data_IF_055116778649
#
_entry.id   IF_055116778649
#
_cell.length_a   1.000
_cell.length_b   1.000
_cell.length_c   1.000
_cell.angle_alpha   90.00
_cell.angle_beta   90.00
_cell.angle_gamma   90.00
#
_symmetry.space_group_name_H-M   'P 1'
#
loop_
_entity.id
_entity.type
_entity.pdbx_description
1 polymer ?
#
# COMPACT_ATOMS: atom_id res chain seq x y z
N UNK A 1 -7.33 -27.18 -34.76
CA UNK A 1 -5.49 -27.54 -34.34
C UNK A 1 -5.27 -26.06 -34.58
N UNK A 2 -5.33 -25.19 -34.97
CA UNK A 2 -4.79 -23.76 -34.47
C UNK A 2 -4.94 -22.90 -33.62
N UNK A 3 -6.61 -23.01 -33.08
CA UNK A 3 -7.09 -22.41 -31.79
C UNK A 3 -6.31 -23.01 -30.58
N UNK A 4 -6.12 -24.43 -30.53
CA UNK A 4 -5.75 -25.41 -29.84
C UNK A 4 -4.09 -25.25 -29.87
N UNK A 5 -3.21 -24.65 -30.34
CA UNK A 5 -1.86 -24.38 -30.58
C UNK A 5 -2.03 -23.02 -29.86
N UNK A 6 -3.01 -21.80 -30.58
CA UNK A 6 -2.82 -20.57 -29.73
C UNK A 6 -3.24 -20.60 -28.23
N UNK A 7 -4.21 -21.50 -27.66
CA UNK A 7 -4.59 -21.50 -26.43
C UNK A 7 -3.57 -22.30 -25.80
N UNK A 8 -2.67 -23.33 -25.59
CA UNK A 8 -2.00 -23.81 -25.35
C UNK A 8 -0.08 -23.15 -24.83
N UNK A 9 -0.12 -22.02 -26.24
CA UNK A 9 0.96 -21.23 -25.94
C UNK A 9 0.46 -20.10 -25.05
N UNK A 10 -0.82 -19.56 -25.23
CA UNK A 10 -1.01 -18.73 -24.25
C UNK A 10 -0.84 -18.86 -22.95
N UNK A 11 -1.38 -20.27 -22.88
CA UNK A 11 -1.99 -20.80 -21.06
C UNK A 11 -0.28 -20.45 -20.78
N UNK A 12 0.53 -21.10 -21.10
CA UNK A 12 2.15 -21.37 -21.16
C UNK A 12 2.92 -19.66 -20.84
N UNK A 13 2.60 -19.03 -21.52
CA UNK A 13 2.91 -17.49 -21.42
C UNK A 13 2.50 -16.92 -19.93
N UNK A 14 1.10 -16.63 -19.55
CA UNK A 14 0.35 -15.82 -18.75
C UNK A 14 1.29 -16.97 -17.87
N UNK A 15 1.28 -17.75 -17.54
CA UNK A 15 1.94 -18.81 -16.52
C UNK A 15 3.48 -18.44 -16.08
N UNK A 16 3.99 -18.31 -16.89
CA UNK A 16 5.23 -17.57 -17.11
C UNK A 16 5.84 -16.24 -16.80
N UNK A 17 4.60 -15.49 -17.01
CA UNK A 17 4.77 -14.09 -16.96
C UNK A 17 5.06 -13.42 -15.82
N UNK A 18 3.99 -13.99 -14.35
CA UNK A 18 4.13 -13.33 -13.01
C UNK A 18 5.13 -13.84 -12.82
N UNK A 19 5.60 -14.87 -12.67
CA UNK A 19 6.97 -15.40 -12.09
C UNK A 19 8.23 -14.65 -12.66
N UNK A 20 8.36 -14.80 -14.13
CA UNK A 20 9.51 -13.72 -14.64
C UNK A 20 9.49 -12.58 -14.37
N UNK A 21 8.36 -11.85 -14.40
CA UNK A 21 7.83 -10.54 -13.85
C UNK A 21 8.84 -10.31 -12.12
N UNK A 22 8.29 -11.63 -11.23
CA UNK A 22 8.84 -11.58 -10.13
C UNK A 22 10.25 -11.56 -10.02
N UNK A 23 10.92 -12.63 -10.84
CA UNK A 23 12.65 -12.61 -11.06
C UNK A 23 13.27 -11.24 -11.36
N UNK A 24 12.55 -10.76 -12.23
CA UNK A 24 12.83 -9.09 -12.56
C UNK A 24 13.04 -8.29 -11.96
N UNK A 25 11.62 -8.16 -10.82
CA UNK A 25 11.48 -7.17 -10.09
C UNK A 25 12.59 -7.31 -8.79
N UNK A 26 12.96 -8.82 -8.69
CA UNK A 26 14.14 -8.82 -7.83
C UNK A 26 15.03 -8.83 -8.12
N UNK A 27 15.81 -9.06 -8.79
CA UNK A 27 17.16 -8.74 -9.64
C UNK A 27 17.14 -6.93 -10.32
N UNK A 28 16.29 -6.35 -10.30
CA UNK A 28 16.42 -5.27 -10.20
C UNK A 28 16.65 -4.25 -8.85
N UNK A 29 15.84 -4.96 -7.42
CA UNK A 29 15.99 -4.72 -6.24
C UNK A 29 17.33 -5.01 -5.83
N UNK A 30 17.82 -5.91 -6.23
CA UNK A 30 19.67 -6.37 -5.88
C UNK A 30 20.96 -5.99 -6.69
N UNK A 31 20.65 -5.80 -7.99
CA UNK A 31 20.90 -4.71 -8.48
C UNK A 31 21.55 -3.09 -8.03
N UNK A 32 20.21 -2.39 -7.92
CA UNK A 32 20.29 -1.26 -7.52
C UNK A 32 21.04 -1.40 -5.49
N UNK A 33 20.62 -2.11 -5.18
CA UNK A 33 21.47 -2.34 -3.68
C UNK A 33 22.82 -2.84 -3.50
N UNK A 34 23.23 -3.37 -4.71
CA UNK A 34 24.83 -4.02 -5.18
C UNK A 34 25.47 -2.20 -5.27
N UNK A 35 24.43 -1.54 -6.57
CA UNK A 35 25.38 -0.42 -6.14
C UNK A 35 25.48 0.45 -5.54
N UNK A 36 24.76 0.50 -4.79
CA UNK A 36 24.62 1.54 -3.32
C UNK A 36 25.51 0.97 -2.73
N UNK A 37 26.20 -0.02 -3.00
CA UNK A 37 26.83 -0.99 -1.90
C UNK A 37 28.09 -0.74 -2.61
N UNK A 38 28.21 -0.80 -3.48
CA UNK A 38 29.81 -1.09 -4.69
C UNK A 38 30.79 -0.32 -3.59
N UNK A 39 30.75 0.73 -3.76
CA UNK A 39 32.13 1.59 -2.88
C UNK A 39 32.08 1.33 -1.51
N UNK A 40 31.42 0.98 -0.79
CA UNK A 40 31.51 0.14 0.39
C UNK A 40 32.35 -1.03 0.09
N UNK A 41 31.68 -1.86 -0.62
CA UNK A 41 32.15 -3.26 -0.60
C UNK A 41 34.07 -3.28 -1.55
N UNK A 42 33.96 -2.44 -2.26
CA UNK A 42 35.69 -2.08 -3.33
C UNK A 42 36.33 -1.65 -1.65
N UNK A 43 35.96 -1.25 -0.47
CA UNK A 43 37.23 -0.64 0.48
C UNK A 43 37.31 -2.28 1.24
N UNK A 44 36.78 -3.36 1.04
CA UNK A 44 36.10 -4.10 1.88
C UNK A 44 36.67 -5.50 1.42
N UNK A 45 37.07 -5.80 0.08
CA UNK A 45 37.79 -6.77 -0.90
C UNK A 45 36.83 -8.16 -0.23
N UNK A 46 35.46 -8.26 -0.34
CA UNK A 46 34.81 -9.29 -0.02
C UNK A 46 33.74 -9.11 -1.07
N UNK A 47 33.39 -10.25 -1.14
CA UNK A 47 31.73 -10.69 -2.29
C UNK A 47 31.77 -11.89 -1.80
N UNK A 48 30.50 -11.22 -1.20
CA UNK A 48 29.45 -12.44 -0.58
C UNK A 48 27.91 -11.90 -1.29
N UNK A 49 28.11 -13.25 -2.47
CA UNK A 49 26.11 -12.78 -3.11
C UNK A 49 25.17 -12.47 -1.44
N UNK A 50 24.38 -11.53 -2.34
CA UNK A 50 23.34 -11.18 -1.27
C UNK A 50 23.87 -10.37 0.00
N UNK A 51 25.10 -9.59 0.16
CA UNK A 51 25.75 -9.10 0.95
C UNK A 51 25.18 -7.89 1.26
N UNK A 52 24.99 -7.14 -0.12
CA UNK A 52 24.21 -6.08 -0.93
C UNK A 52 23.11 -5.60 -0.10
N UNK A 53 22.02 -6.75 -0.15
CA UNK A 53 20.63 -6.72 0.58
C UNK A 53 21.26 -6.81 2.31
N UNK A 54 21.79 -7.50 2.40
CA UNK A 54 22.23 -7.25 4.48
C UNK A 54 22.57 -6.12 4.61
N UNK A 55 23.22 -5.06 3.86
CA UNK A 55 24.36 -3.96 4.49
C UNK A 55 22.95 -3.40 3.93
N UNK A 56 22.13 -2.66 2.92
CA UNK A 56 21.23 -2.02 2.75
C UNK A 56 20.25 -2.28 3.55
N UNK A 57 19.65 -3.49 4.39
CA UNK A 57 18.73 -3.24 5.49
C UNK A 57 19.34 -3.12 6.53
N UNK A 58 21.01 -2.67 6.99
CA UNK A 58 21.74 -2.41 8.04
C UNK A 58 21.40 -0.85 7.70
N UNK A 59 21.80 -0.22 6.70
CA UNK A 59 21.96 0.90 6.15
C UNK A 59 20.48 1.54 7.00
N UNK A 60 19.37 1.00 6.23
CA UNK A 60 17.86 1.46 6.48
C UNK A 60 17.78 1.26 8.16
N UNK A 61 18.47 0.21 8.69
CA UNK A 61 18.66 0.35 10.54
C UNK A 61 19.03 1.15 11.21
N UNK A 62 20.58 1.75 10.98
CA UNK A 62 21.00 2.66 11.11
C UNK A 62 20.81 4.09 10.79
N UNK A 63 19.62 4.40 9.50
CA UNK A 63 19.11 5.51 9.20
C UNK A 63 17.80 5.87 10.35
N UNK A 64 17.12 4.60 11.06
CA UNK A 64 16.21 4.45 11.73
C UNK A 64 16.63 5.02 12.58
N UNK A 65 17.73 4.49 13.05
CA UNK A 65 18.25 4.66 14.61
C UNK A 65 18.74 6.05 14.63
N UNK A 66 19.15 6.79 13.38
CA UNK A 66 19.63 7.99 13.31
C UNK A 66 18.47 9.12 13.64
N UNK A 67 17.49 8.79 12.25
CA UNK A 67 16.28 9.58 12.82
C UNK A 67 15.45 9.63 13.84
N UNK A 68 15.50 8.59 14.82
CA UNK A 68 14.53 8.38 15.54
C UNK A 68 15.38 9.10 17.18
N UNK A 69 16.61 9.59 16.93
CA UNK A 69 17.00 10.20 17.83
C UNK A 69 16.80 11.78 18.19
N UNK A 70 16.86 12.49 18.70
CA UNK A 70 17.09 13.70 19.04
C UNK A 70 17.49 14.91 17.93
N UNK A 71 18.69 14.68 18.06
CA UNK A 71 19.88 14.88 16.88
C UNK A 71 19.21 14.74 15.40
N UNK A 72 19.08 13.35 14.91
CA UNK A 72 18.26 12.91 13.57
C UNK A 72 17.28 13.72 13.48
N UNK A 73 16.16 13.63 14.25
CA UNK A 73 15.07 14.49 14.33
C UNK A 73 15.11 15.84 13.98
N UNK A 74 15.79 16.41 14.78
CA UNK A 74 16.59 17.71 14.01
C UNK A 74 16.97 18.53 12.73
N UNK A 75 18.04 17.43 12.44
CA UNK A 75 18.86 17.38 11.06
C UNK A 75 17.77 17.19 9.90
N UNK A 76 16.77 15.86 10.23
CA UNK A 76 15.92 15.81 8.80
C UNK A 76 15.13 16.71 8.80
N UNK A 77 14.43 17.15 9.81
CA UNK A 77 13.42 18.24 9.99
C UNK A 77 13.79 19.62 9.37
N UNK A 78 15.14 19.50 9.55
CA UNK A 78 15.75 20.76 8.63
C UNK A 78 16.00 20.74 7.20
N UNK A 79 16.42 19.34 6.41
CA UNK A 79 16.52 19.25 5.30
C UNK A 79 15.43 19.13 4.80
N UNK A 80 14.11 18.32 5.77
CA UNK A 80 12.60 18.33 5.13
C UNK A 80 12.05 20.15 5.02
N UNK A 81 12.48 20.79 5.30
CA UNK A 81 12.67 22.80 5.52
C UNK A 81 13.16 23.53 4.15
N UNK A 82 14.34 22.87 3.96
CA UNK A 82 14.80 23.07 2.69
C UNK A 82 14.32 22.89 1.30
N UNK A 83 14.17 20.89 1.19
CA UNK A 83 13.26 20.59 0.11
C UNK A 83 11.52 21.26 -0.14
N UNK A 84 11.50 21.51 1.42
CA UNK A 84 10.04 22.71 0.91
C UNK A 84 9.91 23.42 0.71
N UNK A 85 11.18 24.60 0.12
CA UNK A 85 11.64 25.65 0.18
C UNK A 85 11.68 25.60 -1.03
N UNK A 86 11.53 25.07 -1.89
CA UNK A 86 11.76 24.62 -3.39
C UNK A 86 10.46 24.70 -4.06
N UNK A 87 9.69 25.60 -4.54
CA UNK A 87 8.28 25.56 -5.68
C UNK A 87 8.79 24.36 -6.57
N UNK A 88 7.58 23.62 -6.80
CA UNK A 88 7.49 22.66 -7.79
C UNK A 88 7.78 21.33 -6.25
N UNK A 89 8.81 21.03 -6.34
CA UNK A 89 9.62 20.14 -5.01
C UNK A 89 8.75 19.60 -3.76
N UNK A 90 8.61 20.48 -3.61
CA UNK A 90 7.43 20.91 -2.19
C UNK A 90 6.29 19.90 -2.54
N UNK A 91 5.65 20.10 -3.46
CA UNK A 91 4.50 19.13 -3.60
C UNK A 91 4.49 17.88 -3.92
N UNK A 92 5.38 17.33 -4.82
CA UNK A 92 5.74 16.04 -5.10
C UNK A 92 6.00 15.51 -3.47
N UNK A 93 6.80 15.97 -3.00
CA UNK A 93 7.98 15.66 -1.87
C UNK A 93 6.28 15.43 -0.84
N UNK A 94 5.70 16.62 -0.50
CA UNK A 94 4.63 16.34 0.73
C UNK A 94 3.24 15.54 0.16
N UNK A 95 3.44 15.15 -1.27
CA UNK A 95 2.23 14.15 -1.34
C UNK A 95 2.78 12.70 -1.55
N UNK A 96 4.47 12.66 -1.24
CA UNK A 96 4.97 11.27 -0.82
C UNK A 96 4.89 11.17 0.37
N UNK A 97 5.05 11.86 1.05
CA UNK A 97 5.22 12.30 2.61
C UNK A 97 3.81 11.86 3.10
N UNK A 98 2.83 12.09 3.12
CA UNK A 98 1.43 11.63 2.97
C UNK A 98 0.48 10.51 2.91
N UNK A 99 1.45 9.73 1.79
CA UNK A 99 1.46 9.13 1.19
C UNK A 99 1.65 7.78 2.15
N UNK A 100 3.32 7.83 2.56
CA UNK A 100 4.22 7.37 3.28
C UNK A 100 3.63 7.59 4.52
N UNK A 101 3.10 8.83 4.92
CA UNK A 101 2.58 8.84 6.86
C UNK A 101 1.53 8.00 6.61
N UNK A 102 0.45 8.12 5.54
CA UNK A 102 -0.63 6.77 5.25
C UNK A 102 -0.20 5.23 5.81
N UNK A 103 0.76 5.05 5.46
CA UNK A 103 0.99 3.79 4.87
C UNK A 103 1.96 3.58 6.58
N UNK A 104 3.00 4.10 6.98
CA UNK A 104 3.42 3.90 7.88
C UNK A 104 3.03 3.77 9.59
N UNK A 105 1.39 3.93 9.72
CA UNK A 105 1.09 4.52 10.57
C UNK A 105 1.01 5.64 11.50
N UNK A 106 1.95 6.63 10.86
CA UNK A 106 2.66 7.19 11.71
C UNK A 106 1.52 8.39 12.30
N UNK A 107 0.71 8.40 11.96
CA UNK A 107 -0.94 8.93 12.61
C UNK A 107 -1.46 8.08 13.28
N UNK A 108 -1.04 8.12 14.90
CA UNK A 108 -1.56 7.00 15.91
C UNK A 108 -3.15 7.25 16.08
N UNK A 109 -3.79 6.52 15.30
CA UNK A 109 -4.72 5.87 16.02
C UNK A 109 -4.63 4.23 15.56
N UNK A 110 -4.43 3.56 16.13
CA UNK A 110 -4.71 2.28 15.63
C UNK A 110 -5.29 1.41 14.81
N UNK A 111 -4.67 0.90 14.29
CA UNK A 111 -4.89 -0.40 12.92
C UNK A 111 -6.72 -0.88 12.98
N UNK A 112 -7.44 0.04 12.38
CA UNK A 112 -8.50 -0.25 12.09
C UNK A 112 -8.73 0.38 10.90
N UNK A 113 -7.62 -0.15 9.55
CA UNK A 113 -8.75 -0.95 8.27
C UNK A 113 -9.01 -1.91 8.51
N UNK A 114 -11.01 -1.45 8.55
CA UNK A 114 -11.57 -2.64 9.12
C UNK A 114 -12.46 -2.84 7.38
N UNK A 115 -12.32 -3.82 6.77
CA UNK A 115 -13.77 -3.79 5.42
C UNK A 115 -14.98 -4.08 6.21
N UNK A 116 -15.78 -3.51 5.43
CA UNK A 116 -17.14 -2.79 6.05
C UNK A 116 -18.05 -2.79 4.29
N UNK A 117 -19.21 -3.15 4.52
CA UNK A 117 -19.64 -3.27 3.41
C UNK A 117 -21.17 -1.67 3.46
N UNK A 118 -20.68 -1.04 2.63
CA UNK A 118 -22.29 -0.13 2.05
C UNK A 118 -23.08 -0.08 1.10
N UNK A 119 -23.72 1.02 1.01
CA UNK A 119 -24.82 1.11 0.11
C UNK A 119 -24.34 2.49 -0.98
N UNK A 120 -23.75 2.37 -1.90
CA UNK A 120 -23.27 3.21 -2.89
C UNK A 120 -23.06 2.73 -4.43
N UNK A 121 -23.58 3.63 -5.13
CA UNK A 121 -24.10 5.23 -4.78
C UNK A 121 -25.30 5.04 -4.49
N UNK A 122 -26.32 4.22 -4.55
CA UNK A 122 -27.61 4.47 -4.16
C UNK A 122 -27.94 3.31 -3.50
N UNK A 123 -29.53 3.24 -3.12
CA UNK A 123 -29.75 2.06 -2.10
C UNK A 123 -29.63 0.77 -3.00
N UNK A 124 -29.75 -0.59 -2.13
CA UNK A 124 -29.36 -1.85 -2.42
C UNK A 124 -28.15 -2.24 -3.19
N UNK A 125 -27.49 -0.85 -3.77
CA UNK A 125 -26.19 -1.23 -4.30
C UNK A 125 -25.32 -1.49 -3.36
N UNK A 126 -24.03 -2.90 -3.05
CA UNK A 126 -23.29 -2.57 -2.28
C UNK A 126 -21.50 -2.94 -2.57
N UNK A 127 -21.07 -2.21 -1.81
CA UNK A 127 -19.55 -2.36 -1.91
C UNK A 127 -18.51 -2.25 -0.85
N UNK A 128 -17.58 -3.21 -0.86
CA UNK A 128 -16.55 -2.88 -0.32
C UNK A 128 -16.21 -1.77 -0.03
N UNK A 129 -15.85 -1.28 1.16
CA UNK A 129 -14.97 -0.02 1.67
C UNK A 129 -14.35 -0.44 3.12
N UNK A 130 -13.31 0.79 2.77
CA UNK A 130 -12.20 0.27 4.09
C UNK A 130 -11.98 1.61 5.09
N UNK A 131 -12.60 1.45 6.39
CA UNK A 131 -12.50 2.90 7.68
C UNK A 131 -11.16 3.04 7.60
N UNK A 132 -10.97 4.57 7.54
CA UNK A 132 -9.82 4.78 7.53
C UNK A 132 -9.43 5.55 8.48
N UNK A 133 -11.27 5.92 9.48
CA UNK A 133 -11.11 6.82 10.69
C UNK A 133 -12.15 7.20 11.44
N UNK A 134 -12.78 7.74 11.96
CA UNK A 134 -14.09 8.10 13.07
C UNK A 134 -13.92 9.26 13.80
N UNK A 135 -15.44 9.66 13.38
CA UNK A 135 -15.43 11.08 13.95
C UNK A 135 -16.95 11.06 14.95
N UNK A 136 -17.41 12.10 15.82
CA UNK A 136 -18.35 12.17 16.49
C UNK A 136 -18.89 13.38 16.38
N UNK A 137 -19.89 13.56 16.04
CA UNK A 137 -20.26 14.84 15.64
C UNK A 137 -21.26 15.57 17.28
N UNK A 138 -21.14 16.78 17.10
CA UNK A 138 -22.08 17.79 18.05
C UNK A 138 -23.55 17.04 18.96
N UNK A 139 -24.21 16.27 18.78
CA UNK A 139 -25.11 15.09 18.94
C UNK A 139 -24.94 14.09 19.61
N UNK A 140 -23.61 13.47 19.29
CA UNK A 140 -22.19 11.88 19.96
C UNK A 140 -22.83 10.97 18.64
N UNK A 141 -23.83 11.52 17.76
CA UNK A 141 -23.56 10.59 16.77
C UNK A 141 -22.18 9.63 16.29
N UNK A 142 -21.49 8.93 15.98
CA UNK A 142 -20.54 8.30 15.47
C UNK A 142 -20.80 7.84 14.04
N UNK A 143 -19.67 8.46 13.31
CA UNK A 143 -19.32 8.10 11.79
C UNK A 143 -18.35 7.35 11.48
N UNK A 144 -18.18 7.17 9.86
CA UNK A 144 -17.09 6.08 9.60
C UNK A 144 -16.89 7.51 8.76
N UNK A 145 -15.40 7.15 8.67
CA UNK A 145 -14.55 7.98 7.34
C UNK A 145 -13.85 6.75 6.17
N UNK A 146 -14.22 6.53 5.21
CA UNK A 146 -14.63 5.26 4.83
C UNK A 146 -13.62 5.62 3.02
N UNK A 147 -13.16 4.88 2.81
CA UNK A 147 -12.54 4.86 1.30
C UNK A 147 -13.22 3.88 0.84
N UNK A 148 -13.89 4.01 -0.71
CA UNK A 148 -14.63 3.32 -1.32
C UNK A 148 -13.58 3.41 -2.72
N UNK A 149 -13.08 2.14 -3.11
CA UNK A 149 -12.30 2.03 -3.82
C UNK A 149 -12.72 1.62 -5.43
N UNK A 150 -11.92 1.96 -6.55
CA UNK A 150 -12.39 2.02 -7.89
C UNK A 150 -11.85 0.39 -8.36
N UNK A 151 -12.51 -0.40 -9.05
CA UNK A 151 -12.45 -1.80 -9.64
C UNK A 151 -11.20 -1.54 -11.11
N UNK A 152 -10.68 -1.95 -11.44
CA UNK A 152 -9.76 -3.40 -10.84
C UNK A 152 -8.75 -2.52 -10.23
N UNK A 153 -8.36 -1.16 -10.38
CA UNK A 153 -7.41 -0.33 -9.71
C UNK A 153 -7.69 0.16 -8.00
N UNK A 154 -7.35 0.09 -6.99
CA UNK A 154 -7.49 0.51 -5.82
C UNK A 154 -6.64 2.11 -5.85
N UNK A 155 -5.87 2.40 -6.54
CA UNK A 155 -5.28 3.27 -5.95
C UNK A 155 -6.42 5.07 -6.75
N UNK A 156 -7.56 4.32 -6.71
CA UNK A 156 -8.50 6.00 -6.82
C UNK A 156 -9.79 5.39 -6.14
N UNK A 157 -10.76 6.28 -5.85
CA UNK A 157 -11.85 6.16 -5.32
C UNK A 157 -12.29 7.28 -4.90
N UNK A 158 -13.41 6.93 -3.78
CA UNK A 158 -14.11 8.22 -3.19
C UNK A 158 -13.82 7.91 -1.36
N UNK A 159 -13.85 9.48 -1.03
CA UNK A 159 -13.97 9.38 0.50
C UNK A 159 -15.19 9.81 0.96
N UNK A 160 -15.88 9.39 1.51
CA UNK A 160 -16.92 9.56 2.09
C UNK A 160 -17.39 8.88 3.88
N UNK A 161 -18.22 10.26 4.39
CA UNK A 161 -18.31 10.09 5.58
C UNK A 161 -19.99 9.84 5.61
N UNK A 162 -19.84 8.57 6.59
CA UNK A 162 -21.29 7.91 7.18
C UNK A 162 -21.70 7.42 8.45
N UNK A 163 -22.62 7.63 8.71
CA UNK A 163 -22.89 7.55 10.45
C UNK A 163 -22.75 5.56 10.01
N UNK A 164 -22.64 5.34 11.80
CA UNK A 164 -21.97 3.91 12.00
C UNK A 164 -22.87 3.13 11.62
N UNK A 165 -24.39 3.07 11.27
CA UNK A 165 -25.80 2.60 11.60
C UNK A 165 -25.90 2.11 10.21
N UNK A 166 -25.00 2.73 9.19
CA UNK A 166 -24.97 2.70 7.37
C UNK A 166 -24.08 1.80 7.20
N UNK A 167 -23.38 1.23 7.34
CA UNK A 167 -22.09 0.33 7.41
C UNK A 167 -22.41 -1.44 8.38
N UNK A 168 -22.15 -2.32 7.23
CA UNK A 168 -22.21 -3.37 7.49
C UNK A 168 -20.86 -4.08 8.17
N UNK A 169 -20.10 -4.67 9.03
CA UNK A 169 -19.19 -4.98 9.06
C UNK A 169 -18.83 -6.52 8.25
N UNK A 170 -17.40 -6.01 7.92
CA UNK A 170 -17.34 -7.47 6.83
C UNK A 170 -16.54 -8.44 7.85
N UNK A 171 -16.93 -10.06 7.80
CA UNK A 171 -16.00 -10.57 8.43
C UNK A 171 -14.75 -11.06 7.54
N UNK A 172 -13.81 -9.99 6.66
CA UNK A 172 -13.02 -10.20 5.64
C UNK A 172 -11.72 -9.53 6.89
N UNK A 173 -10.36 -9.98 6.05
CA UNK A 173 -9.49 -9.31 6.42
C UNK A 173 -9.21 -8.32 5.06
N UNK A 174 -8.46 -6.74 5.60
CA UNK A 174 -8.33 -6.00 4.55
C UNK A 174 -7.68 -6.88 3.14
N UNK A 175 -6.61 -7.50 3.16
CA UNK A 175 -5.89 -8.07 2.29
C UNK A 175 -6.89 -8.40 1.22
N UNK A 176 -8.12 -9.72 1.80
CA UNK A 176 -9.19 -10.07 0.78
C UNK A 176 -10.28 -8.91 0.28
N UNK A 177 -10.60 -8.65 1.47
CA UNK A 177 -11.39 -7.00 0.31
C UNK A 177 -10.87 -6.52 -0.61
N UNK A 178 -9.39 -6.24 -0.66
CA UNK A 178 -8.59 -5.71 -1.82
C UNK A 178 -8.03 -6.75 -3.04
N UNK A 179 -8.19 -7.98 -2.38
CA UNK A 179 -8.10 -9.63 -3.68
C UNK A 179 -9.68 -9.18 -4.29
N UNK A 180 -10.70 -8.69 -3.55
CA UNK A 180 -12.03 -8.95 -4.32
C UNK A 180 -12.18 -7.65 -4.99
N UNK A 181 -11.55 -6.47 -4.64
CA UNK A 181 -11.66 -5.30 -5.38
C UNK A 181 -10.63 -5.28 -6.88
N UNK A 182 -9.95 -5.43 -6.47
CA UNK A 182 -8.68 -5.82 -7.50
C UNK A 182 -8.93 -6.52 -8.67
N UNK A 183 -9.74 -7.74 -8.22
CA UNK A 183 -9.97 -8.73 -9.40
C UNK A 183 -11.70 -8.41 -10.01
N UNK A 184 -12.82 -7.44 -9.38
CA UNK A 184 -13.59 -6.70 -10.18
C UNK A 184 -14.74 -7.69 -9.27
N UNK A 185 -14.91 -8.27 -8.13
CA UNK A 185 -15.58 -9.42 -7.69
C UNK A 185 -15.29 -11.10 -8.03
N UNK A 186 -14.41 -11.07 -8.81
CA UNK A 186 -13.71 -12.77 -9.16
C UNK A 186 -13.56 -13.48 -7.69
N UNK A 187 -12.58 -12.72 -7.27
CA UNK A 187 -12.29 -13.00 -6.04
C UNK A 187 -12.78 -12.95 -4.85
N UNK A 188 -14.32 -12.32 -4.64
CA UNK A 188 -15.02 -12.12 -3.69
C UNK A 188 -15.75 -12.77 -2.91
N UNK A 189 -15.93 -12.97 -1.50
CA UNK A 189 -16.31 -14.04 -0.48
C UNK A 189 -17.57 -14.63 -1.44
N UNK A 190 -17.87 -15.54 -1.19
CA UNK A 190 -19.13 -16.67 -1.73
C UNK A 190 -20.55 -16.13 -0.95
N UNK A 191 -20.27 -15.43 0.63
CA UNK A 191 -21.22 -14.95 1.23
C UNK A 191 -22.02 -13.95 0.80
N UNK A 192 -23.13 -13.66 0.69
CA UNK A 192 -23.33 -12.42 0.15
C UNK A 192 -23.46 -11.64 1.54
N UNK A 193 -23.28 -10.18 1.86
CA UNK A 193 -23.65 -9.55 3.17
C UNK A 193 -25.01 -9.20 3.36
N UNK A 194 -26.07 -10.09 3.05
CA UNK A 194 -27.22 -9.91 2.41
C UNK A 194 -27.78 -11.00 3.52
N UNK A 195 -27.09 -12.03 4.14
CA UNK A 195 -27.78 -13.35 4.32
C UNK A 195 -27.11 -13.84 5.88
N UNK A 196 -27.19 -12.28 6.89
CA UNK A 196 -27.14 -12.41 7.82
C UNK A 196 -28.44 -12.79 8.85
#
# INVERSE_FOLDING_TARGET
>A
MWAFFKRITFAGLFAIVPLALTFYIIKIIIVFLDQLTAPIMARINFEIPGFGLILTLLIIFALGIFVTNVLGRRLFSWGERLISSIPLVKNIYNTLKQITNAFSGATQTENYQRVIYIQYPRKELWTISFVTSESVDGSGEEYYHVFVPTTPNPTSGVFIIIPKKDAIEADLRVEEGLKAVISGGLLAPKISPLDT
#
